data_IF_879192132818
#
_entry.id   IF_879192132818
#
_cell.length_a   1.000
_cell.length_b   1.000
_cell.length_c   1.000
_cell.angle_alpha   90.00
_cell.angle_beta   90.00
_cell.angle_gamma   90.00
#
_symmetry.space_group_name_H-M   'P 1'
#
loop_
_entity.id
_entity.type
_entity.pdbx_description
1 polymer ?
#
# COMPACT_ATOMS: atom_id res chain seq x y z
N UNK A 1 -32.50 24.35 2.96
CA UNK A 1 -31.40 23.00 2.41
C UNK A 1 -30.45 23.27 3.37
N UNK A 2 -30.74 22.54 4.20
CA UNK A 2 -29.89 22.52 5.69
C UNK A 2 -30.04 21.22 6.40
N UNK A 3 -30.42 20.19 6.55
CA UNK A 3 -30.47 18.82 7.33
C UNK A 3 -30.77 17.84 6.72
N UNK A 4 -31.45 17.36 5.66
CA UNK A 4 -31.41 16.17 4.75
C UNK A 4 -30.40 16.18 4.25
N UNK A 5 -29.46 16.76 3.16
CA UNK A 5 -28.92 16.83 2.35
C UNK A 5 -27.34 16.15 3.51
N UNK A 6 -27.09 16.25 4.45
CA UNK A 6 -26.20 16.70 5.55
C UNK A 6 -25.70 14.43 6.21
N UNK A 7 -27.10 14.44 6.03
CA UNK A 7 -27.48 13.09 6.60
C UNK A 7 -27.51 11.71 5.74
N UNK A 8 -27.65 12.53 4.38
CA UNK A 8 -27.38 11.24 2.94
C UNK A 8 -25.97 11.30 2.49
N UNK A 9 -25.50 12.43 2.95
CA UNK A 9 -23.49 12.69 2.50
C UNK A 9 -23.22 11.67 3.66
N UNK A 10 -23.36 11.89 5.18
CA UNK A 10 -22.78 11.11 6.10
C UNK A 10 -22.66 9.61 5.79
N UNK A 11 -24.22 9.12 5.64
CA UNK A 11 -24.67 7.63 5.37
C UNK A 11 -23.59 6.94 4.40
N UNK A 12 -23.59 7.79 3.03
CA UNK A 12 -23.04 7.36 2.28
C UNK A 12 -21.60 7.12 2.18
N UNK A 13 -21.08 8.07 2.90
CA UNK A 13 -18.90 7.96 3.72
C UNK A 13 -18.95 6.65 4.22
N UNK A 14 -19.74 6.14 5.70
CA UNK A 14 -20.04 5.34 6.15
C UNK A 14 -20.04 4.31 5.12
N UNK A 15 -20.90 3.95 4.40
CA UNK A 15 -20.92 2.84 3.88
C UNK A 15 -19.50 2.43 2.39
N UNK A 16 -19.40 3.59 2.06
CA UNK A 16 -18.03 3.58 0.83
C UNK A 16 -16.83 3.28 2.17
N UNK A 17 -16.55 3.17 3.19
CA UNK A 17 -15.68 3.12 3.71
C UNK A 17 -15.97 1.71 4.85
N UNK A 18 -16.94 1.40 4.64
CA UNK A 18 -17.71 -0.05 5.90
C UNK A 18 -17.24 -1.03 3.64
N UNK A 19 -17.79 -0.77 2.67
CA UNK A 19 -17.46 -1.55 1.82
C UNK A 19 -15.81 -1.68 1.38
N UNK A 20 -15.34 -0.92 1.75
CA UNK A 20 -13.34 -1.24 1.89
C UNK A 20 -13.13 -1.96 3.15
N UNK A 21 -13.62 -1.73 4.04
CA UNK A 21 -12.39 -2.31 4.60
C UNK A 21 -13.05 -3.61 5.45
N UNK A 22 -14.23 -3.91 5.25
CA UNK A 22 -15.03 -5.27 5.44
C UNK A 22 -14.32 -6.40 4.90
N UNK A 23 -14.37 -5.86 3.63
CA UNK A 23 -14.00 -6.93 2.34
C UNK A 23 -12.31 -7.53 2.62
N UNK A 24 -11.83 -7.01 3.41
CA UNK A 24 -10.13 -7.22 3.24
C UNK A 24 -10.36 -8.11 4.37
N UNK A 25 -9.81 -9.26 4.61
CA UNK A 25 -9.48 -9.96 5.76
C UNK A 25 -8.87 -10.13 6.75
N UNK A 26 -7.24 -9.41 6.07
CA UNK A 26 -6.02 -9.36 7.30
C UNK A 26 -5.95 -8.13 8.05
N UNK A 27 -5.95 -7.82 8.91
CA UNK A 27 -6.21 -6.65 9.73
C UNK A 27 -4.54 -5.58 9.56
N UNK A 28 -3.42 -6.91 9.51
CA UNK A 28 -2.24 -5.91 8.52
C UNK A 28 -2.42 -5.48 7.44
N UNK A 29 -2.95 -6.16 6.40
CA UNK A 29 -3.86 -5.68 5.03
C UNK A 29 -4.36 -4.47 4.98
N UNK A 30 -5.62 -4.14 6.05
CA UNK A 30 -6.64 -2.95 6.34
C UNK A 30 -5.55 -1.99 6.92
N UNK A 31 -4.74 -1.61 7.75
CA UNK A 31 -3.89 -0.84 7.99
C UNK A 31 -3.21 -0.43 6.58
N UNK A 32 -2.68 -1.15 6.30
CA UNK A 32 -1.44 -0.82 5.07
C UNK A 32 -2.15 -0.30 3.96
N UNK A 33 -3.52 -0.41 3.73
CA UNK A 33 -4.27 -0.28 2.70
C UNK A 33 -4.92 1.06 2.62
N UNK A 34 -5.85 1.12 4.17
CA UNK A 34 -6.31 2.91 4.67
C UNK A 34 -4.83 3.60 5.33
N UNK A 35 -3.81 3.21 4.76
CA UNK A 35 -2.53 4.35 4.74
C UNK A 35 -2.37 5.10 3.23
N UNK A 36 -2.58 3.99 2.53
CA UNK A 36 -2.39 4.52 1.34
C UNK A 36 -3.64 5.15 0.74
N UNK A 37 -5.48 4.56 1.10
CA UNK A 37 -5.56 5.52 0.47
C UNK A 37 -5.84 6.96 1.37
N UNK A 38 -5.15 6.85 2.43
CA UNK A 38 -5.19 8.37 3.06
C UNK A 38 -4.54 9.30 1.90
N UNK A 39 -2.82 8.44 1.85
CA UNK A 39 -2.08 9.19 1.25
C UNK A 39 -2.49 9.27 0.08
N UNK A 40 -3.61 8.64 -0.83
CA UNK A 40 -3.79 9.24 -2.19
C UNK A 40 -5.16 10.60 -1.87
N UNK A 41 -6.08 10.35 -1.08
CA UNK A 41 -6.73 11.68 -0.21
C UNK A 41 -6.26 13.05 0.08
N UNK A 42 -5.11 13.14 0.34
CA UNK A 42 -3.62 14.21 0.23
C UNK A 42 -3.78 14.34 -0.97
N UNK A 43 -3.28 13.66 -1.60
CA UNK A 43 -2.82 13.95 -2.88
C UNK A 43 -3.85 14.52 -3.83
N UNK A 44 -5.66 14.25 -3.94
CA UNK A 44 -6.19 14.99 -4.48
C UNK A 44 -7.16 16.00 -3.40
N UNK A 45 -6.07 16.04 -2.61
CA UNK A 45 -7.09 17.13 -1.37
C UNK A 45 -8.17 16.68 -1.10
N UNK A 46 -8.64 15.62 -1.03
CA UNK A 46 -9.78 15.34 -0.80
C UNK A 46 -10.24 15.31 1.08
N UNK A 47 -11.23 15.58 0.94
CA UNK A 47 -11.99 15.35 2.98
C UNK A 47 -12.57 14.79 2.78
N UNK A 48 -13.92 14.29 1.92
CA UNK A 48 -14.50 12.83 1.89
C UNK A 48 -13.66 11.96 1.07
N UNK A 49 -14.47 10.49 1.80
CA UNK A 49 -14.00 9.38 0.53
C UNK A 49 -14.44 9.19 -0.55
N UNK A 50 -16.28 9.54 -0.74
CA UNK A 50 -16.89 9.85 -1.37
C UNK A 50 -15.98 10.92 -2.06
N UNK A 51 -15.49 11.77 -2.06
CA UNK A 51 -15.17 12.84 -3.32
C UNK A 51 -14.28 12.31 -4.17
N UNK A 52 -13.43 10.77 -3.98
CA UNK A 52 -12.32 9.93 -4.90
C UNK A 52 -13.61 9.88 -5.54
N UNK A 53 -14.83 9.52 -5.81
CA UNK A 53 -15.52 8.66 -6.28
C UNK A 53 -16.28 9.58 -7.71
N UNK A 54 -16.12 10.90 -7.52
CA UNK A 54 -16.65 11.80 -8.28
C UNK A 54 -15.81 12.58 -9.14
N UNK A 55 -14.68 12.43 -9.06
CA UNK A 55 -13.35 13.45 -9.61
C UNK A 55 -12.93 12.27 -10.34
N UNK A 56 -12.45 12.41 -12.04
CA UNK A 56 -12.38 11.34 -12.96
C UNK A 56 -10.84 10.49 -12.56
N UNK A 57 -11.54 9.61 -11.68
CA UNK A 57 -10.70 8.58 -11.51
C UNK A 57 -9.01 8.12 -11.58
N UNK A 58 -9.66 7.71 -12.98
CA UNK A 58 -8.47 7.04 -14.02
C UNK A 58 -7.19 8.30 -13.63
N UNK A 59 -7.31 9.67 -14.62
CA UNK A 59 -7.05 10.82 -14.51
C UNK A 59 -5.73 11.45 -13.07
N UNK A 60 -6.56 11.16 -12.43
CA UNK A 60 -6.43 11.52 -10.77
C UNK A 60 -5.15 10.22 -10.44
N UNK A 61 -5.47 8.92 -10.46
CA UNK A 61 -4.34 7.51 -9.95
C UNK A 61 -3.25 7.82 -11.64
N UNK A 62 -3.79 7.95 -12.29
CA UNK A 62 -2.29 8.34 -13.25
C UNK A 62 -1.43 9.60 -13.19
N UNK A 63 -2.12 10.80 -12.72
CA UNK A 63 -1.21 11.78 -11.82
C UNK A 63 -0.19 11.82 -10.57
N UNK A 64 -1.16 11.22 -10.02
CA UNK A 64 -0.45 10.31 -8.73
C UNK A 64 0.43 9.19 -8.65
N UNK A 65 0.39 8.35 -9.47
CA UNK A 65 1.66 7.62 -9.69
C UNK A 65 2.60 8.34 -10.73
N UNK A 66 2.38 9.21 -11.22
CA UNK A 66 3.54 10.08 -12.07
C UNK A 66 4.52 11.09 -10.79
N UNK A 67 3.99 11.33 -9.95
CA UNK A 67 4.12 11.73 -8.82
C UNK A 67 4.68 10.89 -7.84
N UNK A 68 4.24 9.60 -7.53
CA UNK A 68 5.32 8.71 -6.81
C UNK A 68 6.57 8.40 -7.69
N UNK A 69 6.45 8.07 -8.87
CA UNK A 69 7.47 7.70 -9.81
C UNK A 69 8.48 9.35 -9.46
N UNK A 70 8.37 10.35 -9.68
CA UNK A 70 9.33 11.88 -9.61
C UNK A 70 9.27 11.50 -8.33
N UNK A 71 9.28 11.02 -6.91
CA UNK A 71 9.64 10.69 -5.71
C UNK A 71 10.96 9.55 -5.42
N UNK A 72 10.67 9.29 -6.60
CA UNK A 72 11.92 7.85 -6.65
C UNK A 72 11.04 6.67 -5.97
N UNK A 73 9.46 5.95 -5.46
CA UNK A 73 9.23 5.03 -4.83
C UNK A 73 9.49 3.91 -5.73
N UNK A 74 10.23 2.97 -5.05
CA UNK A 74 10.14 1.74 -5.31
C UNK A 74 9.14 0.93 -6.08
N UNK A 75 8.82 0.47 -7.35
CA UNK A 75 8.56 -0.45 -8.08
C UNK A 75 7.73 -1.10 -7.24
N UNK A 76 7.62 -1.77 -6.20
CA UNK A 76 6.95 -2.53 -5.34
C UNK A 76 5.79 -1.98 -3.91
N UNK A 77 6.58 -0.68 -3.72
CA UNK A 77 5.88 0.18 -3.35
C UNK A 77 4.48 0.59 -3.65
N UNK A 78 5.05 1.40 -5.15
CA UNK A 78 3.80 2.30 -6.04
C UNK A 78 2.64 0.55 -6.46
N UNK A 79 3.20 -0.67 -6.47
CA UNK A 79 2.35 -1.56 -6.73
C UNK A 79 1.51 -1.98 -6.14
N UNK A 80 1.78 -1.74 -4.49
CA UNK A 80 0.82 -1.94 -3.54
C UNK A 80 0.04 -0.97 -3.13
N UNK A 81 0.63 0.24 -3.14
CA UNK A 81 -0.22 1.27 -3.05
C UNK A 81 -1.68 1.79 -4.01
N UNK A 82 -1.22 1.36 -5.54
CA UNK A 82 -1.92 1.06 -6.84
C UNK A 82 -3.33 -0.07 -6.83
N UNK A 83 -2.65 -1.48 -5.50
CA UNK A 83 -3.77 -2.49 -5.18
C UNK A 83 -4.48 -1.64 -4.41
N UNK A 84 -4.04 -1.15 -3.62
CA UNK A 84 -5.00 -0.55 -2.40
C UNK A 84 -6.32 0.47 -3.22
N UNK A 85 -5.98 1.11 -4.29
CA UNK A 85 -6.74 2.37 -4.84
C UNK A 85 -7.47 1.24 -5.36
N UNK A 86 -6.74 0.54 -6.57
CA UNK A 86 -8.06 -0.49 -7.44
C UNK A 86 -9.31 -1.31 -6.30
N UNK A 87 -8.74 -1.64 -5.26
CA UNK A 87 -9.69 -2.74 -4.40
C UNK A 87 -10.89 -1.37 -4.25
N UNK A 88 -10.23 -0.01 -3.16
CA UNK A 88 -11.34 0.94 -3.39
C UNK A 88 -12.24 1.12 -4.14
N UNK A 89 -11.70 1.65 -5.65
CA UNK A 89 -12.51 1.40 -6.43
C UNK A 89 -13.32 0.54 -6.64
N UNK A 90 -12.88 -0.96 -6.86
CA UNK A 90 -13.50 -1.86 -7.28
C UNK A 90 -14.82 -2.50 -6.09
N UNK A 91 -14.83 -2.01 -4.82
CA UNK A 91 -15.73 -2.49 -3.64
C UNK A 91 -16.61 -1.42 -3.49
N UNK A 92 -16.63 -0.28 -4.31
CA UNK A 92 -17.70 1.18 -4.88
C UNK A 92 -17.96 0.87 -5.69
N UNK A 93 -17.90 -0.49 -6.74
CA UNK A 93 -18.32 -0.66 -8.39
C UNK A 93 -18.12 0.58 -8.83
N UNK A 94 -16.63 1.27 -9.04
CA UNK A 94 -16.14 2.26 -10.18
C UNK A 94 -15.48 1.44 -10.90
N UNK A 95 -15.81 1.63 -12.40
CA UNK A 95 -14.61 0.81 -13.14
C UNK A 95 -13.53 1.74 -13.50
N UNK A 96 -12.73 1.08 -13.85
CA UNK A 96 -11.64 1.29 -14.08
C UNK A 96 -10.83 0.51 -14.65
N UNK A 97 -10.13 1.02 -15.78
CA UNK A 97 -9.26 0.67 -17.14
C UNK A 97 -8.07 0.31 -16.33
N UNK A 98 -8.13 -0.59 -15.81
CA UNK A 98 -6.30 -0.79 -15.33
C UNK A 98 -5.16 -1.33 -16.26
N UNK A 99 -5.44 -1.75 -17.60
CA UNK A 99 -4.71 -1.91 -18.07
C UNK A 99 -4.09 -1.16 -18.57
N UNK A 100 -4.72 0.53 -19.14
CA UNK A 100 -4.11 1.96 -19.07
C UNK A 100 -3.60 2.27 -18.27
N UNK A 101 -3.84 2.24 -16.80
CA UNK A 101 -3.30 2.43 -15.60
C UNK A 101 -1.72 2.37 -15.53
N UNK A 102 -2.24 0.49 -15.29
CA UNK A 102 -0.59 -0.43 -15.08
C UNK A 102 0.49 0.33 -16.04
N UNK A 103 0.45 1.03 -17.70
CA UNK A 103 1.47 1.20 -18.32
C UNK A 103 2.27 2.76 -17.59
N UNK A 104 1.27 3.41 -17.24
CA UNK A 104 2.11 4.32 -16.52
C UNK A 104 3.03 4.54 -15.02
N UNK A 105 2.89 2.86 -14.84
CA UNK A 105 3.72 2.67 -13.44
C UNK A 105 4.85 2.28 -13.44
N UNK A 106 5.71 2.40 -14.83
CA UNK A 106 6.64 1.99 -15.63
C UNK A 106 7.71 0.87 -15.54
N UNK A 107 8.77 0.77 -15.67
CA UNK A 107 9.08 -0.74 -15.56
C UNK A 107 9.64 -1.16 -14.41
N UNK A 108 9.40 -2.59 -13.92
CA UNK A 108 10.17 -3.59 -12.86
C UNK A 108 11.76 -3.55 -13.10
N UNK A 109 12.39 -2.57 -12.27
CA UNK A 109 14.08 -2.93 -11.91
C UNK A 109 13.97 -3.73 -10.33
N UNK A 110 15.14 -4.53 -10.71
CA UNK A 110 15.50 -5.22 -9.23
C UNK A 110 15.90 -4.72 -8.67
N UNK A 111 16.44 -3.62 -7.49
CA UNK A 111 16.97 -2.87 -7.07
C UNK A 111 18.27 -3.59 -6.25
N UNK A 112 17.79 -4.89 -5.69
CA UNK A 112 18.34 -5.04 -4.38
C UNK A 112 18.65 -6.34 -5.16
N UNK A 113 20.08 -7.43 -5.00
CA UNK A 113 21.11 -8.72 -5.07
C UNK A 113 20.45 -8.86 -3.37
N UNK A 114 19.85 -10.13 -3.18
CA UNK A 114 19.81 -10.43 -1.69
C UNK A 114 21.18 -11.64 -1.95
N UNK A 115 22.39 -11.29 -1.08
CA UNK A 115 23.38 -12.01 -0.81
C UNK A 115 23.08 -12.80 0.33
N UNK A 116 23.45 -13.61 0.46
CA UNK A 116 23.79 -14.56 1.36
C UNK A 116 24.88 -13.68 2.57
N UNK A 117 24.79 -13.91 3.64
CA UNK A 117 26.24 -13.72 4.48
C UNK A 117 27.40 -15.05 4.66
N UNK A 118 28.57 -14.48 4.52
CA UNK A 118 29.62 -15.29 4.35
C UNK A 118 29.40 -16.06 5.66
N UNK A 119 30.57 -17.43 6.36
CA UNK A 119 30.85 -17.89 7.25
C UNK A 119 31.83 -16.93 8.46
N UNK A 120 32.85 -15.86 7.79
CA UNK A 120 33.62 -14.88 8.61
C UNK A 120 32.53 -14.05 8.72
N UNK A 121 31.51 -13.57 7.73
CA UNK A 121 30.34 -12.11 8.35
C UNK A 121 29.83 -12.71 9.71
N UNK A 122 29.30 -13.84 10.05
CA UNK A 122 28.27 -14.68 10.68
C UNK A 122 29.13 -15.11 11.95
N UNK A 123 30.83 -15.00 11.82
CA UNK A 123 31.65 -15.10 12.91
C UNK A 123 31.17 -13.87 14.02
N UNK A 124 31.60 -13.18 12.40
CA UNK A 124 32.14 -11.63 13.43
C UNK A 124 30.80 -11.56 14.20
N UNK A 125 29.43 -11.18 13.83
CA UNK A 125 28.20 -11.26 14.32
C UNK A 125 28.24 -11.84 15.33
N UNK A 126 28.26 -13.57 15.56
CA UNK A 126 28.57 -14.06 16.69
C UNK A 126 29.45 -13.35 17.67
N UNK A 127 30.61 -13.16 17.78
CA UNK A 127 31.67 -12.57 18.62
C UNK A 127 31.49 -11.54 19.32
N UNK A 128 30.55 -10.53 18.11
CA UNK A 128 29.82 -9.31 19.51
C UNK A 128 28.80 -9.24 20.04
N UNK A 129 27.72 -10.50 19.80
CA UNK A 129 26.29 -10.48 20.18
C UNK A 129 26.42 -11.36 21.48
N UNK A 130 25.78 -11.38 22.78
CA UNK A 130 25.23 -11.84 23.75
C UNK A 130 24.62 -13.68 23.45
N UNK A 131 24.92 -14.07 24.59
CA UNK A 131 24.97 -15.46 24.99
C UNK A 131 22.99 -15.83 23.98
N UNK A 132 22.07 -14.55 24.43
CA UNK A 132 20.71 -15.29 23.59
C UNK A 132 20.84 -14.93 22.24
N UNK A 133 21.35 -13.61 22.16
CA UNK A 133 21.19 -13.59 20.39
C UNK A 133 22.48 -14.62 19.72
N UNK A 134 23.07 -14.99 20.24
CA UNK A 134 24.09 -15.98 19.77
C UNK A 134 23.15 -17.36 19.21
N UNK A 135 22.49 -17.69 20.19
CA UNK A 135 21.41 -18.61 20.35
C UNK A 135 20.50 -18.57 18.82
N UNK A 136 20.39 -17.13 18.80
CA UNK A 136 19.02 -16.88 17.63
C UNK A 136 19.40 -16.84 16.64
N UNK A 137 20.73 -16.48 16.41
CA UNK A 137 21.26 -16.25 15.19
C UNK A 137 21.54 -17.62 14.73
N UNK A 138 22.04 -18.41 15.14
CA UNK A 138 22.84 -19.57 14.92
C UNK A 138 21.57 -20.51 14.60
N UNK A 139 20.40 -21.00 15.54
CA UNK A 139 19.22 -21.13 15.04
C UNK A 139 18.28 -20.53 14.18
N UNK A 140 18.44 -19.19 13.26
CA UNK A 140 17.59 -18.87 12.02
C UNK A 140 18.12 -19.29 10.94
N UNK A 141 19.98 -18.94 11.35
CA UNK A 141 20.84 -19.32 10.06
C UNK A 141 20.83 -21.24 9.99
N UNK A 142 20.91 -21.64 10.82
CA UNK A 142 20.58 -23.36 10.53
C UNK A 142 19.42 -24.10 10.23
N UNK A 143 18.45 -23.07 10.48
CA UNK A 143 16.93 -23.52 10.50
C UNK A 143 15.81 -23.10 9.06
N UNK A 144 16.70 -21.94 8.73
CA UNK A 144 15.75 -21.19 7.72
C UNK A 144 14.48 -20.69 8.16
N UNK A 145 14.18 -20.56 9.52
CA UNK A 145 12.73 -19.85 9.76
C UNK A 145 12.60 -18.39 9.59
N UNK A 146 11.49 -18.17 9.25
CA UNK A 146 11.24 -16.84 8.96
C UNK A 146 10.40 -16.33 9.81
#
# INVERSE_FOLDING_TARGET
MSTLDQNQEAQKEEDVYFNFINSLKSEVTKRTYEYYIKSFMKFCNATKLSDLLTIEPQKQIIKYLMSLRERGLAFNSISINLKAIYHFFEMNDVPLNKKKINMFKGEFSRKVVDRAYTHEEIKKILDISDLRMKSLILLMASSGMR
#
